data_IF_934340824065
#
_entry.id   IF_934340824065
#
_cell.length_a   1.000
_cell.length_b   1.000
_cell.length_c   1.000
_cell.angle_alpha   90.00
_cell.angle_beta   90.00
_cell.angle_gamma   90.00
#
_symmetry.space_group_name_H-M   'P 1'
#
loop_
_entity.id
_entity.type
_entity.pdbx_description
1 polymer ?
#
# COMPACT_ATOMS: atom_id res chain seq x y z
N UNK A 1 24.96 -24.86 32.08
CA UNK A 1 25.12 -23.26 31.59
C UNK A 1 23.80 -23.20 30.99
N UNK A 2 23.61 -22.17 31.65
CA UNK A 2 22.21 -21.66 31.21
C UNK A 2 22.55 -20.81 29.61
N UNK A 3 21.66 -20.87 28.71
CA UNK A 3 21.51 -20.23 27.96
C UNK A 3 20.81 -18.78 27.81
N UNK A 4 21.29 -17.69 28.79
CA UNK A 4 20.30 -16.75 28.28
C UNK A 4 20.23 -15.81 26.76
N UNK A 5 19.15 -16.00 26.50
CA UNK A 5 19.02 -15.22 25.10
C UNK A 5 20.43 -13.91 25.25
N UNK A 6 20.94 -13.28 24.53
CA UNK A 6 21.74 -12.38 24.65
C UNK A 6 20.60 -11.90 23.57
N UNK A 7 19.46 -11.24 24.22
CA UNK A 7 18.51 -9.92 23.63
C UNK A 7 19.36 -8.55 23.86
N UNK A 8 19.98 -8.05 22.74
CA UNK A 8 20.68 -6.61 23.14
C UNK A 8 19.16 -5.33 22.67
N UNK A 9 19.53 -4.99 24.21
CA UNK A 9 18.29 -3.91 24.63
C UNK A 9 17.95 -2.88 23.09
N UNK A 10 18.77 -2.78 22.42
CA UNK A 10 18.11 -2.09 21.10
C UNK A 10 17.40 -2.74 19.96
N UNK A 11 17.68 -3.77 19.82
CA UNK A 11 17.10 -4.59 19.09
C UNK A 11 16.05 -4.58 19.64
N UNK A 12 15.43 -4.74 20.99
CA UNK A 12 14.00 -4.99 21.59
C UNK A 12 13.51 -4.08 21.03
N UNK A 13 14.46 -2.36 21.40
CA UNK A 13 13.83 -1.33 21.44
C UNK A 13 13.01 -0.90 19.41
N UNK A 14 13.59 -2.03 18.67
CA UNK A 14 13.58 -1.67 17.26
C UNK A 14 12.39 -2.53 17.02
N UNK A 15 12.00 -3.99 17.33
CA UNK A 15 11.29 -4.57 17.42
C UNK A 15 10.11 -4.11 17.63
N UNK A 16 9.89 -3.72 18.95
CA UNK A 16 8.48 -2.86 19.72
C UNK A 16 8.19 -1.93 18.61
N UNK A 17 9.41 -0.72 18.36
CA UNK A 17 9.23 0.32 17.21
C UNK A 17 8.26 -0.51 16.05
N UNK A 18 8.91 -1.15 15.39
CA UNK A 18 7.97 -1.98 14.17
C UNK A 18 6.78 -2.51 14.78
N UNK A 19 6.78 -3.15 15.27
CA UNK A 19 5.20 -3.66 15.76
C UNK A 19 4.28 -2.91 16.45
N UNK A 20 4.59 -2.08 17.33
CA UNK A 20 3.60 -0.48 17.77
C UNK A 20 3.38 0.19 16.22
N UNK A 21 4.23 0.50 15.56
CA UNK A 21 3.60 1.05 14.35
C UNK A 21 2.83 -0.18 13.22
N UNK A 22 3.03 -1.28 12.57
CA UNK A 22 2.33 -1.84 11.85
C UNK A 22 1.65 -2.12 11.52
N UNK A 23 0.70 -2.72 13.06
CA UNK A 23 -0.96 -2.82 13.01
C UNK A 23 -1.82 -1.99 12.85
N UNK A 24 -1.36 -0.33 13.45
CA UNK A 24 -1.93 0.46 12.90
C UNK A 24 -2.02 1.18 11.80
N UNK A 25 -0.67 1.06 11.36
CA UNK A 25 -0.51 1.19 9.93
C UNK A 25 -1.53 0.46 8.81
N UNK A 26 -1.30 -0.86 9.32
CA UNK A 26 -2.41 -1.40 8.15
C UNK A 26 -3.60 -1.48 8.59
N UNK A 27 -4.46 -1.31 9.74
CA UNK A 27 -5.77 -0.80 9.68
C UNK A 27 -6.13 0.36 9.91
N UNK A 28 -5.45 1.10 9.63
CA UNK A 28 -5.76 2.54 8.72
C UNK A 28 -5.43 2.79 7.22
N UNK A 29 -4.45 2.07 6.66
CA UNK A 29 -4.63 1.76 5.14
C UNK A 29 -6.06 0.72 4.69
N UNK A 30 -6.72 -0.09 5.74
CA UNK A 30 -7.91 -0.58 5.51
C UNK A 30 -9.13 0.03 5.53
N UNK A 31 -8.70 0.90 6.44
CA UNK A 31 -9.85 2.16 7.20
C UNK A 31 -10.07 3.44 6.06
N UNK A 32 -8.99 3.32 4.86
CA UNK A 32 -8.75 4.33 4.19
C UNK A 32 -9.22 3.26 2.83
N UNK A 33 -8.82 2.20 2.77
CA UNK A 33 -9.53 1.38 1.24
C UNK A 33 -10.98 1.18 1.35
N UNK A 34 -11.90 1.02 3.29
CA UNK A 34 -13.45 0.59 3.47
C UNK A 34 -14.08 2.15 2.67
N UNK A 35 -12.93 3.34 3.06
CA UNK A 35 -13.65 4.75 3.06
C UNK A 35 -14.17 4.73 1.12
N UNK A 36 -12.53 4.44 0.52
CA UNK A 36 -12.53 4.66 -0.67
C UNK A 36 -13.49 3.54 -1.35
N UNK A 37 -13.94 2.39 -0.76
CA UNK A 37 -14.92 1.94 -1.55
C UNK A 37 -16.85 1.85 -1.32
N UNK A 38 -16.71 3.10 -0.23
CA UNK A 38 -17.92 3.88 0.23
C UNK A 38 -18.21 5.34 -0.11
N UNK A 39 -17.48 5.76 -0.58
CA UNK A 39 -17.41 7.18 -1.13
C UNK A 39 -18.93 7.53 -1.69
N UNK A 40 -19.77 8.07 -1.05
CA UNK A 40 -21.14 8.59 -1.72
C UNK A 40 -21.09 9.99 -0.98
N UNK A 41 -20.89 11.13 -2.36
CA UNK A 41 -21.04 13.00 -1.94
C UNK A 41 -21.73 13.62 -0.58
N UNK A 42 -23.01 12.57 -0.39
CA UNK A 42 -24.26 13.48 0.13
C UNK A 42 -24.00 12.63 1.60
N UNK A 43 -23.38 11.92 1.68
CA UNK A 43 -22.69 10.87 3.15
C UNK A 43 -21.79 11.15 3.43
N UNK A 44 -20.45 11.90 2.64
CA UNK A 44 -19.21 11.91 3.31
C UNK A 44 -18.82 12.12 4.86
N UNK A 45 -20.07 13.23 5.14
CA UNK A 45 -19.48 13.57 6.62
C UNK A 45 -20.03 12.34 7.97
N UNK A 46 -20.75 11.92 6.93
CA UNK A 46 -21.06 10.47 8.30
C UNK A 46 -20.00 9.31 8.24
N UNK A 47 -19.44 9.07 6.43
CA UNK A 47 -18.49 8.28 6.57
C UNK A 47 -17.31 8.68 7.30
N UNK A 48 -17.20 9.80 7.12
CA UNK A 48 -15.96 10.26 7.54
C UNK A 48 -16.05 9.99 9.31
N UNK A 49 -16.59 10.42 9.60
CA UNK A 49 -17.03 9.97 11.25
C UNK A 49 -17.42 8.62 11.67
N UNK A 50 -17.42 7.43 10.96
CA UNK A 50 -17.49 5.63 11.44
C UNK A 50 -15.73 5.85 11.03
N UNK A 51 -14.47 6.46 10.51
CA UNK A 51 -13.53 6.23 10.70
C UNK A 51 -12.67 6.74 11.58
N UNK A 52 -13.42 7.44 12.18
CA UNK A 52 -12.74 8.70 12.57
C UNK A 52 -11.35 8.14 14.13
N UNK A 53 -10.71 8.63 14.56
CA UNK A 53 -9.50 8.45 15.44
C UNK A 53 -9.04 7.02 15.51
N UNK A 54 -9.35 6.36 14.34
CA UNK A 54 -8.32 5.23 13.39
C UNK A 54 -7.13 5.70 13.66
N UNK A 55 -6.61 6.65 13.31
CA UNK A 55 -5.31 7.28 13.24
C UNK A 55 -4.67 7.29 14.31
N UNK A 56 -5.51 7.23 15.32
CA UNK A 56 -4.89 8.29 16.81
C UNK A 56 -3.75 7.13 17.75
N UNK A 57 -3.50 5.96 17.39
CA UNK A 57 -2.57 4.50 17.66
C UNK A 57 -1.53 5.02 16.21
N UNK A 58 -1.78 5.22 14.99
CA UNK A 58 -0.91 5.07 14.26
C UNK A 58 -0.26 6.47 14.39
N UNK A 59 -0.80 7.18 14.75
CA UNK A 59 0.11 8.49 14.89
C UNK A 59 1.17 8.96 15.98
N UNK A 60 0.50 8.08 17.20
CA UNK A 60 1.61 7.72 18.12
C UNK A 60 2.98 7.14 18.01
N UNK A 61 2.14 5.56 17.00
CA UNK A 61 3.37 4.82 17.04
C UNK A 61 4.50 5.34 15.57
N UNK A 62 3.96 6.14 14.81
CA UNK A 62 5.20 7.26 13.80
C UNK A 62 5.70 8.29 14.82
N UNK A 63 5.03 8.82 15.75
CA UNK A 63 6.07 9.36 16.41
C UNK A 63 7.21 8.72 17.37
N UNK A 64 7.04 7.70 17.80
CA UNK A 64 7.51 6.31 18.68
C UNK A 64 8.75 6.46 17.44
N UNK A 65 8.19 5.44 16.65
CA UNK A 65 9.08 5.31 14.98
C UNK A 65 9.85 6.13 14.78
N UNK A 66 9.98 7.34 14.64
CA UNK A 66 11.12 8.34 13.88
C UNK A 66 11.79 8.91 15.20
N UNK A 67 11.60 8.45 16.62
CA UNK A 67 12.53 8.92 17.90
C UNK A 67 13.93 7.66 17.49
N UNK A 68 13.49 6.55 16.96
CA UNK A 68 14.24 5.58 16.78
C UNK A 68 15.64 5.88 15.80
N UNK A 69 16.95 4.81 16.24
CA UNK A 69 18.31 4.84 15.43
C UNK A 69 18.28 3.65 15.22
N UNK A 70 17.61 3.86 13.60
CA UNK A 70 18.00 3.01 12.18
C UNK A 70 19.22 2.31 12.15
N UNK A 71 19.41 1.28 12.26
CA UNK A 71 21.01 0.90 11.92
C UNK A 71 20.96 1.01 10.21
N UNK A 72 21.85 0.90 9.51
CA UNK A 72 22.22 1.92 8.16
C UNK A 72 21.28 0.36 7.08
N UNK A 73 21.04 -0.98 7.56
CA UNK A 73 21.12 -1.77 6.83
C UNK A 73 19.76 -1.92 6.83
N UNK A 74 18.89 -1.25 7.71
CA UNK A 74 17.67 -1.37 7.98
C UNK A 74 16.94 0.07 7.24
N UNK A 75 17.46 0.91 7.08
CA UNK A 75 17.28 2.59 6.90
C UNK A 75 15.85 2.58 5.58
N UNK A 76 16.61 1.83 4.43
CA UNK A 76 15.43 2.15 3.50
C UNK A 76 14.08 1.16 4.38
N UNK A 77 13.86 0.18 5.39
CA UNK A 77 12.72 -0.25 5.35
C UNK A 77 12.00 0.99 6.40
N UNK A 78 13.04 1.18 7.17
CA UNK A 78 12.14 2.52 7.94
C UNK A 78 11.50 3.68 7.04
N UNK A 79 12.60 3.64 6.17
CA UNK A 79 11.66 4.96 5.25
C UNK A 79 10.51 4.89 4.48
N UNK A 80 10.24 3.79 4.33
CA UNK A 80 9.39 2.98 3.73
C UNK A 80 8.01 2.82 4.76
N UNK A 81 8.68 1.97 5.78
CA UNK A 81 7.38 2.41 7.00
C UNK A 81 7.05 3.94 7.44
N UNK A 82 8.03 4.57 7.35
CA UNK A 82 7.65 5.86 8.00
C UNK A 82 7.06 7.18 6.73
N UNK A 83 7.31 6.87 5.42
CA UNK A 83 6.48 6.96 4.18
C UNK A 83 4.78 6.46 4.15
N UNK A 84 4.72 5.59 4.43
CA UNK A 84 3.45 4.69 4.20
C UNK A 84 2.48 5.15 5.53
N UNK A 85 3.47 5.73 6.66
CA UNK A 85 2.71 5.80 7.82
C UNK A 85 1.76 7.44 7.45
N UNK A 86 2.65 7.84 7.51
CA UNK A 86 3.05 9.17 7.21
C UNK A 86 1.93 9.88 5.72
N UNK A 87 1.69 8.83 4.81
CA UNK A 87 0.91 9.19 3.83
C UNK A 87 -0.75 9.19 4.27
N UNK A 88 -0.46 7.73 5.07
CA UNK A 88 -2.09 7.67 5.56
C UNK A 88 -2.61 8.51 7.08
N UNK A 89 -1.83 9.22 7.47
CA UNK A 89 -2.13 10.21 8.05
C UNK A 89 -2.78 11.32 7.52
N UNK A 90 -1.62 11.69 6.45
CA UNK A 90 -2.65 12.36 5.46
C UNK A 90 -3.60 12.28 5.00
N UNK A 91 -3.88 11.21 4.59
CA UNK A 91 -4.99 10.96 4.05
C UNK A 91 -6.02 10.81 4.98
N UNK A 92 -6.14 10.48 6.55
CA UNK A 92 -6.97 11.05 7.30
C UNK A 92 -7.25 12.37 7.31
N UNK A 93 -6.35 13.13 7.46
CA UNK A 93 -6.37 14.39 7.92
C UNK A 93 -7.20 15.59 6.82
N UNK A 94 -6.93 15.20 5.33
CA UNK A 94 -7.62 15.66 4.05
C UNK A 94 -8.81 14.70 4.15
N UNK A 95 -9.48 13.98 4.66
CA UNK A 95 -10.65 13.15 4.81
C UNK A 95 -11.41 14.27 5.90
N UNK A 96 -10.98 14.41 7.03
CA UNK A 96 -11.59 15.35 8.36
C UNK A 96 -11.52 16.31 7.49
N UNK A 97 -10.57 17.41 7.00
CA UNK A 97 -10.66 18.91 6.00
C UNK A 97 -12.15 18.18 5.05
N UNK A 98 -12.23 17.33 4.56
CA UNK A 98 -13.68 17.31 3.30
C UNK A 98 -14.72 17.23 3.71
N UNK A 99 -14.73 16.36 5.28
CA UNK A 99 -16.28 16.38 5.95
C UNK A 99 -16.47 17.68 5.99
N UNK A 100 -15.67 18.80 6.99
CA UNK A 100 -15.95 19.94 7.03
C UNK A 100 -16.39 20.51 6.13
N UNK A 101 -15.77 20.94 5.05
CA UNK A 101 -16.35 21.67 3.77
C UNK A 101 -17.63 21.19 2.81
N UNK A 102 -18.19 22.52 2.29
CA UNK A 102 -19.67 22.34 2.16
C UNK A 102 -19.53 21.60 0.93
N UNK A 103 -18.08 21.25 -0.10
CA UNK A 103 -17.80 20.78 -1.55
C UNK A 103 -16.74 19.94 -1.15
N UNK A 104 -16.51 19.39 -0.11
CA UNK A 104 -15.57 18.68 0.08
C UNK A 104 -15.33 17.11 -0.66
N UNK A 105 -15.90 16.93 -1.38
CA UNK A 105 -16.01 15.78 -2.47
C UNK A 105 -14.60 15.54 -3.07
N UNK A 106 -13.95 16.52 -3.67
CA UNK A 106 -12.82 15.93 -4.53
C UNK A 106 -11.36 16.54 -3.67
N UNK A 107 -11.68 16.90 -2.25
CA UNK A 107 -10.79 17.19 -1.44
C UNK A 107 -10.63 15.45 -0.62
N UNK A 108 -11.90 15.03 -0.10
CA UNK A 108 -11.91 13.33 0.08
C UNK A 108 -11.35 12.40 -1.02
N UNK A 109 -11.84 12.44 -2.97
CA UNK A 109 -10.89 12.03 -3.42
C UNK A 109 -9.23 11.97 -3.20
N UNK A 110 -9.16 13.24 -3.03
CA UNK A 110 -7.20 13.50 -2.85
C UNK A 110 -6.56 12.77 -1.58
N UNK A 111 -7.47 13.32 -0.41
CA UNK A 111 -7.13 12.33 0.59
C UNK A 111 -7.24 10.81 0.45
N UNK A 112 -7.97 10.31 -0.09
CA UNK A 112 -8.18 8.69 0.01
C UNK A 112 -7.06 8.01 -1.02
N UNK A 113 -6.45 9.23 -2.33
CA UNK A 113 -5.69 8.74 -3.05
C UNK A 113 -3.84 8.64 -2.42
N UNK A 114 -4.03 9.23 -0.94
CA UNK A 114 -2.87 9.19 -0.22
C UNK A 114 -2.77 7.55 0.17
N UNK A 115 -3.79 6.88 0.26
CA UNK A 115 -3.85 5.41 0.44
C UNK A 115 -3.42 4.68 -0.80
N UNK A 116 -3.15 4.86 -1.91
CA UNK A 116 -2.05 4.64 -2.94
C UNK A 116 -0.27 5.09 -3.11
N UNK A 117 -0.12 6.05 -2.10
CA UNK A 117 1.44 6.29 -1.98
C UNK A 117 1.98 5.60 -0.84
N UNK A 118 0.46 5.21 0.29
CA UNK A 118 0.80 4.56 1.65
C UNK A 118 1.49 2.90 1.06
N UNK A 119 0.06 2.58 0.13
CA UNK A 119 1.03 1.29 -0.96
C UNK A 119 1.78 0.80 -1.23
N UNK A 120 1.88 1.90 -2.11
CA UNK A 120 3.65 2.10 -2.80
C UNK A 120 4.82 2.45 -2.27
N UNK A 121 4.51 2.70 -0.95
CA UNK A 121 6.11 2.64 -0.05
C UNK A 121 5.98 1.97 1.06
N UNK A 122 4.80 0.70 1.00
CA UNK A 122 5.05 -0.62 2.52
C UNK A 122 5.39 -1.55 1.26
N UNK A 123 4.88 -1.56 -0.05
CA UNK A 123 5.05 -2.61 -0.81
C UNK A 123 6.34 -3.50 -0.76
N UNK A 124 7.35 -2.38 -0.94
CA UNK A 124 9.37 -3.01 -1.01
C UNK A 124 9.56 -3.88 0.52
N UNK A 125 8.85 -3.65 1.89
CA UNK A 125 9.00 -4.12 2.98
C UNK A 125 8.03 -5.67 2.51
N UNK A 126 7.73 -5.70 1.96
CA UNK A 126 6.72 -7.23 1.65
C UNK A 126 7.04 -8.73 2.39
N UNK A 127 8.33 -8.45 1.30
CA UNK A 127 9.32 -9.68 1.48
C UNK A 127 10.32 -9.59 2.83
N UNK A 128 10.14 -8.67 3.62
CA UNK A 128 11.00 -8.93 4.87
C UNK A 128 10.15 -9.05 6.33
N UNK A 129 8.81 -8.74 6.10
CA UNK A 129 7.69 -9.13 7.31
C UNK A 129 6.52 -10.13 6.81
N UNK A 130 6.28 -11.15 7.83
CA UNK A 130 5.27 -12.14 6.90
C UNK A 130 4.10 -11.38 6.94
N UNK A 131 3.62 -10.17 7.82
CA UNK A 131 2.67 -9.31 8.08
C UNK A 131 2.18 -8.68 6.89
N UNK A 132 2.79 -8.06 6.63
CA UNK A 132 3.36 -7.32 5.49
C UNK A 132 3.29 -7.95 3.85
N UNK A 133 3.34 -9.32 4.41
CA UNK A 133 3.47 -10.22 2.92
C UNK A 133 2.04 -10.17 2.52
N UNK A 134 1.35 -11.12 3.99
CA UNK A 134 -0.08 -11.22 4.14
C UNK A 134 -0.71 -10.08 3.64
N UNK A 135 -0.70 -9.24 3.63
CA UNK A 135 -1.42 -7.72 3.51
C UNK A 135 -1.75 -7.41 2.07
N UNK A 136 -0.63 -7.56 1.68
CA UNK A 136 -0.77 -7.72 0.02
C UNK A 136 -1.66 -8.74 -0.87
N UNK A 137 -2.31 -9.70 -0.01
CA UNK A 137 -2.65 -10.86 -0.52
C UNK A 137 -4.36 -10.90 -0.28
N UNK A 138 -5.00 -10.98 -1.27
CA UNK A 138 -6.75 -10.91 -0.72
C UNK A 138 -6.81 -12.22 0.48
N UNK A 139 -8.41 -12.41 0.44
CA UNK A 139 -8.77 -13.15 1.76
C UNK A 139 -8.39 -14.26 1.42
N UNK A 140 -8.50 -14.76 0.26
CA UNK A 140 -8.02 -16.99 -0.08
C UNK A 140 -6.63 -16.65 0.08
N UNK A 141 -5.74 -15.72 -0.68
CA UNK A 141 -4.11 -15.67 -0.17
C UNK A 141 -3.79 -15.46 0.71
N UNK A 142 -4.33 -14.65 1.74
CA UNK A 142 -4.19 -14.48 3.23
C UNK A 142 -3.85 -15.98 3.87
N UNK A 143 -4.60 -17.31 3.75
CA UNK A 143 -4.99 -17.93 4.65
C UNK A 143 -4.95 -19.27 3.84
N UNK A 144 -3.73 -19.03 2.51
CA UNK A 144 -2.74 -19.56 2.05
C UNK A 144 -1.59 -19.67 2.06
N UNK A 145 -0.99 -20.77 3.39
CA UNK A 145 0.29 -20.99 3.43
C UNK A 145 1.27 -21.01 2.41
N UNK A 146 0.96 -21.83 1.71
CA UNK A 146 2.04 -22.32 0.34
C UNK A 146 2.40 -21.07 0.15
N UNK A 147 1.39 -20.37 -0.63
CA UNK A 147 1.49 -18.99 -0.92
C UNK A 147 2.13 -18.08 -0.32
N UNK A 148 2.12 -17.79 0.75
CA UNK A 148 2.69 -17.30 1.49
C UNK A 148 4.17 -17.31 2.07
N UNK A 149 4.53 -18.65 2.11
CA UNK A 149 5.91 -19.32 2.35
C UNK A 149 6.04 -19.14 0.57
N UNK A 150 5.68 -19.50 -0.28
CA UNK A 150 6.84 -19.35 -1.53
C UNK A 150 6.91 -17.79 -2.08
N UNK A 151 5.82 -17.08 -1.97
CA UNK A 151 6.25 -15.47 -1.78
C UNK A 151 7.10 -14.64 -0.92
N UNK A 152 7.70 -15.48 0.55
CA UNK A 152 8.85 -15.00 1.49
C UNK A 152 9.70 -15.36 1.05
N UNK A 153 9.90 -16.63 0.26
CA UNK A 153 11.36 -17.51 -0.49
C UNK A 153 11.50 -16.78 -1.43
N UNK A 154 10.41 -15.93 -2.49
CA UNK A 154 11.21 -15.19 -3.60
C UNK A 154 12.02 -14.37 -3.55
N UNK A 155 13.04 -14.17 -4.80
CA UNK A 155 14.02 -13.57 -4.71
C UNK A 155 13.33 -11.83 -5.31
N UNK A 156 12.40 -11.35 -4.68
CA UNK A 156 11.97 -9.95 -5.11
C UNK A 156 12.61 -8.94 -5.51
N UNK A 157 13.82 -9.24 -5.57
CA UNK A 157 15.18 -7.60 -6.33
C UNK A 157 15.87 -8.59 -7.31
N UNK A 158 14.78 -9.72 -7.95
CA UNK A 158 15.24 -10.44 -9.40
C UNK A 158 14.99 -9.20 -10.06
N UNK A 159 15.11 -9.28 -10.98
CA UNK A 159 14.70 -8.21 -12.17
C UNK A 159 13.80 -8.88 -12.92
N UNK A 160 12.95 -8.04 -13.39
CA UNK A 160 11.81 -8.14 -14.51
C UNK A 160 10.59 -8.67 -13.38
N UNK A 161 10.69 -9.27 -12.13
CA UNK A 161 9.69 -9.37 -11.26
C UNK A 161 9.23 -8.25 -10.44
N UNK A 162 8.15 -8.55 -9.11
CA UNK A 162 7.44 -7.44 -8.62
C UNK A 162 6.41 -6.06 -9.31
N UNK A 163 6.54 -5.12 -8.93
CA UNK A 163 5.87 -3.89 -9.56
C UNK A 163 7.19 -3.12 -10.25
N UNK A 164 7.00 -3.05 -11.35
CA UNK A 164 7.60 -2.05 -13.13
C UNK A 164 6.55 -1.27 -13.11
N UNK A 165 7.30 -0.21 -13.50
CA UNK A 165 7.33 1.12 -14.03
C UNK A 165 7.79 1.68 -15.97
N UNK A 166 6.80 1.30 -16.70
CA UNK A 166 7.93 1.98 -18.19
C UNK A 166 7.09 2.85 -18.27
N UNK A 167 7.90 4.39 -18.47
CA UNK A 167 7.97 6.02 -19.21
C UNK A 167 6.18 6.40 -18.26
N UNK A 168 6.32 5.91 -16.85
CA UNK A 168 5.13 6.10 -16.15
C UNK A 168 4.89 6.47 -15.24
N UNK A 169 5.93 7.96 -14.77
CA UNK A 169 5.90 8.79 -14.27
C UNK A 169 4.74 9.37 -13.95
N UNK A 170 4.22 9.65 -12.40
CA UNK A 170 2.55 10.41 -11.92
C UNK A 170 2.55 11.48 -12.89
N UNK A 171 3.59 12.00 -13.47
CA UNK A 171 3.20 13.30 -14.39
C UNK A 171 3.31 12.97 -15.98
N UNK A 172 3.57 12.17 -16.43
CA UNK A 172 3.92 10.86 -17.75
C UNK A 172 2.04 10.70 -17.94
N UNK A 173 2.10 10.24 -19.39
CA UNK A 173 0.82 9.78 -19.92
C UNK A 173 1.49 8.78 -21.16
N UNK A 174 0.58 7.44 -21.29
CA UNK A 174 0.62 6.72 -22.51
C UNK A 174 2.02 5.58 -22.27
N UNK A 175 2.53 5.78 -21.00
CA UNK A 175 2.94 4.46 -20.15
C UNK A 175 2.08 3.75 -19.46
N UNK A 176 2.87 2.68 -18.92
CA UNK A 176 2.23 1.84 -17.92
C UNK A 176 2.81 1.25 -16.92
N UNK A 177 2.30 0.53 -15.80
CA UNK A 177 2.83 0.12 -14.44
C UNK A 177 2.67 -1.53 -14.90
N UNK A 178 2.97 -2.25 -14.09
CA UNK A 178 2.76 -3.92 -14.25
C UNK A 178 3.26 -4.12 -13.22
N UNK A 179 2.91 -5.38 -12.50
CA UNK A 179 2.99 -5.87 -11.21
C UNK A 179 3.73 -7.76 -12.27
N UNK A 180 4.29 -8.51 -12.13
CA UNK A 180 5.25 -10.09 -12.10
C UNK A 180 4.99 -10.41 -10.98
N UNK A 181 4.50 -11.80 -11.05
CA UNK A 181 4.63 -12.65 -9.26
C UNK A 181 6.00 -12.50 -9.36
N UNK A 182 6.38 -12.36 -7.73
CA UNK A 182 7.66 -12.64 -7.30
C UNK A 182 8.24 -13.62 -7.71
N UNK A 183 7.75 -15.09 -7.45
CA UNK A 183 7.97 -16.35 -7.98
C UNK A 183 8.18 -16.57 -9.24
N UNK A 184 8.06 -15.98 -10.15
CA UNK A 184 7.69 -15.74 -11.69
C UNK A 184 8.64 -17.23 -12.28
N UNK A 185 8.31 -17.78 -13.37
CA UNK A 185 9.14 -18.65 -13.66
C UNK A 185 8.79 -18.78 -15.23
N UNK A 186 9.35 -18.74 -16.37
CA UNK A 186 8.95 -18.59 -17.54
C UNK A 186 8.58 -19.89 -18.40
N UNK A 187 8.72 -21.06 -17.34
CA UNK A 187 8.10 -22.35 -18.47
C UNK A 187 7.01 -22.51 -17.99
N UNK A 188 6.38 -21.18 -17.13
CA UNK A 188 4.64 -21.27 -16.61
C UNK A 188 3.98 -20.06 -16.97
N UNK A 189 2.95 -20.45 -17.68
CA UNK A 189 1.74 -19.77 -18.23
C UNK A 189 1.17 -18.89 -16.92
N UNK A 190 1.15 -18.34 -16.82
CA UNK A 190 0.69 -16.98 -16.22
C UNK A 190 -1.19 -15.92 -16.44
N UNK A 191 -1.70 -15.92 -16.01
CA UNK A 191 -3.25 -14.97 -16.67
C UNK A 191 -2.60 -13.51 -16.86
N UNK A 192 -2.55 -12.90 -17.47
CA UNK A 192 -3.07 -11.18 -18.10
C UNK A 192 -3.83 -10.50 -17.70
N UNK A 193 -4.40 -10.25 -16.90
CA UNK A 193 -4.95 -8.60 -16.25
C UNK A 193 -4.55 -7.49 -16.80
N UNK A 194 -5.14 -6.65 -17.40
CA UNK A 194 -5.36 -5.45 -17.96
C UNK A 194 -6.72 -4.31 -17.21
N UNK A 195 -5.97 -3.61 -16.36
CA UNK A 195 -6.68 -2.81 -15.43
C UNK A 195 -6.81 -1.44 -15.80
N UNK A 196 -7.75 -0.88 -16.38
CA UNK A 196 -7.87 0.55 -17.00
C UNK A 196 -8.81 1.40 -16.40
N UNK A 197 -8.14 2.23 -15.79
CA UNK A 197 -8.46 3.66 -15.22
C UNK A 197 -9.51 4.11 -15.74
N UNK A 198 -10.26 5.19 -15.14
CA UNK A 198 -11.34 6.02 -15.25
C UNK A 198 -10.78 7.34 -14.97
N UNK A 199 -11.89 8.43 -14.88
CA UNK A 199 -11.81 9.84 -15.48
C UNK A 199 -10.59 10.29 -14.47
N UNK A 200 -9.73 11.21 -14.90
CA UNK A 200 -8.91 11.32 -14.43
C UNK A 200 -7.70 10.87 -13.52
N UNK A 201 -7.59 9.74 -13.56
CA UNK A 201 -6.94 8.42 -12.97
C UNK A 201 -5.99 8.09 -13.86
N UNK A 202 -4.78 7.60 -13.21
CA UNK A 202 -3.37 7.20 -13.78
C UNK A 202 -3.14 5.96 -13.55
N UNK A 203 -2.68 5.01 -13.85
CA UNK A 203 -2.23 3.37 -14.59
C UNK A 203 -1.29 3.19 -13.25
N UNK A 204 -0.78 3.86 -12.76
CA UNK A 204 0.28 3.68 -11.43
C UNK A 204 -0.34 3.64 -10.24
N UNK A 205 -1.24 4.29 -9.76
CA UNK A 205 -2.37 4.43 -9.11
C UNK A 205 -3.12 3.19 -8.90
N UNK A 206 -3.74 3.52 -10.19
CA UNK A 206 -4.43 2.04 -10.29
C UNK A 206 -4.25 0.76 -9.96
N UNK A 207 -3.56 0.51 -10.12
CA UNK A 207 -2.57 -1.37 -9.81
C UNK A 207 -2.85 -1.54 -8.76
N UNK A 208 -2.70 -0.62 -7.68
CA UNK A 208 -2.86 -0.91 -6.43
C UNK A 208 -4.52 -1.67 -5.80
N UNK A 209 -5.70 -1.65 -7.22
CA UNK A 209 -6.97 -1.86 -6.58
C UNK A 209 -6.78 -3.49 -6.98
N UNK A 210 -6.27 -3.84 -7.88
CA UNK A 210 -5.87 -5.05 -8.66
C UNK A 210 -5.18 -5.94 -7.83
N UNK A 211 -3.88 -5.38 -7.75
CA UNK A 211 -2.89 -6.11 -6.88
C UNK A 211 -2.58 -6.82 -5.82
N UNK A 212 -3.59 -7.19 -4.82
CA UNK A 212 -4.18 -8.12 -4.13
C UNK A 212 -4.80 -9.06 -4.81
N UNK A 213 -5.67 -8.77 -5.74
CA UNK A 213 -6.28 -10.63 -6.21
C UNK A 213 -4.91 -11.30 -6.94
N UNK A 214 -4.33 -9.63 -7.97
CA UNK A 214 -3.37 -10.31 -9.10
C UNK A 214 -2.54 -11.22 -8.22
N UNK A 215 -1.47 -10.96 -6.98
CA UNK A 215 -0.49 -11.55 -6.18
C UNK A 215 -1.10 -12.27 -5.70
N UNK A 216 -2.58 -12.87 -4.99
CA UNK A 216 -2.90 -14.28 -4.54
C UNK A 216 -3.18 -15.04 -5.66
N UNK A 217 -3.51 -14.58 -7.05
CA UNK A 217 -3.90 -15.80 -8.04
C UNK A 217 -2.70 -15.77 -9.22
N UNK A 218 -1.53 -15.11 -8.89
CA UNK A 218 -0.59 -15.50 -9.53
C UNK A 218 -0.65 -15.14 -11.19
N UNK A 219 -1.44 -14.00 -11.10
CA UNK A 219 -1.75 -13.44 -12.55
C UNK A 219 -0.64 -11.97 -12.53
N UNK A 220 -0.28 -11.64 -13.73
CA UNK A 220 0.58 -10.60 -13.80
C UNK A 220 -0.77 -9.68 -14.07
N UNK A 221 -0.29 -8.38 -13.75
CA UNK A 221 -1.43 -6.95 -13.84
C UNK A 221 -0.62 -6.13 -14.39
N UNK A 222 -1.10 -5.34 -15.72
CA UNK A 222 -0.93 -4.28 -16.05
C UNK A 222 -1.85 -3.25 -16.23
N UNK A 223 -1.43 -2.10 -15.57
CA UNK A 223 -2.48 -0.79 -15.67
C UNK A 223 -1.37 0.48 -16.56
N UNK A 224 -1.94 0.72 -17.65
CA UNK A 224 -1.99 1.84 -18.98
C UNK A 224 -2.27 2.81 -18.03
N UNK A 225 -1.94 4.12 -18.68
CA UNK A 225 -2.03 5.47 -18.08
C UNK A 225 -2.29 5.75 -19.68
N UNK A 226 -3.83 6.57 -19.43
CA UNK A 226 -4.30 7.03 -21.05
C UNK A 226 -3.30 8.27 -21.37
N UNK A 227 -3.12 8.21 -22.89
CA UNK A 227 -2.61 9.29 -23.77
C UNK A 227 -3.51 10.71 -23.54
N UNK A 228 -4.88 10.66 -23.20
CA UNK A 228 -5.34 12.07 -23.15
C UNK A 228 -6.66 11.68 -21.94
N UNK A 229 -7.51 12.55 -22.51
CA UNK A 229 -9.16 12.21 -21.67
C UNK A 229 -9.46 10.83 -21.57
N UNK A 230 -10.01 10.00 -20.41
CA UNK A 230 -10.47 8.35 -20.84
C UNK A 230 -12.10 8.64 -20.94
N UNK A 231 -12.54 9.98 -20.73
CA UNK A 231 -14.25 9.89 -21.53
C UNK A 231 -14.10 10.95 -22.50
N UNK A 232 -15.09 10.59 -23.67
CA UNK A 232 -15.10 12.07 -24.52
C UNK A 232 -16.60 12.60 -24.43
N UNK A 233 -17.30 12.72 -23.15
CA UNK A 233 -18.27 13.51 -22.71
C UNK A 233 -17.78 15.04 -22.09
N UNK A 234 -16.66 15.50 -22.70
CA UNK A 234 -16.52 16.87 -22.29
C UNK A 234 -15.62 17.39 -23.78
N UNK A 235 -16.35 17.25 -24.93
CA UNK A 235 -15.98 18.10 -25.48
C UNK A 235 -17.10 19.68 -25.52
#
# INVERSE_FOLDING_TARGET
MSDTPNTNPDNDALIDGITNLLSPLLNGMEALSYVARRLHPPHLAELAASVAGIDDPLRQGLAAFRALTWPEHLSDFAKNMEAAATSVCFGFDGLREAAAAPDGTFQAYRAIRQNTKAYAALYPAATMLPPINRFFLDDAGREDEALADKLANADGGRDNVGIMHANNDKDSRGGFSMYVPEYYDPDVAYPLIIGLHGGSGHGRDFLWTWLREARGRGAILITPTSRGGTWSLME
#
